data_IF_983601329128
#
_entry.id   IF_983601329128
#
_cell.length_a   1.000
_cell.length_b   1.000
_cell.length_c   1.000
_cell.angle_alpha   90.00
_cell.angle_beta   90.00
_cell.angle_gamma   90.00
#
_symmetry.space_group_name_H-M   'P 1'
#
loop_
_entity.id
_entity.type
_entity.pdbx_description
1 polymer ?
#
# COMPACT_ATOMS: atom_id res chain seq x y z
N UNK A 1 73.40 -39.83 20.54
CA UNK A 1 71.86 -40.19 20.02
C UNK A 1 71.09 -40.44 20.62
N UNK A 2 70.05 -39.66 20.51
CA UNK A 2 69.52 -38.74 19.89
C UNK A 2 68.46 -37.42 20.27
N UNK A 3 68.35 -36.25 19.56
CA UNK A 3 67.27 -35.30 19.89
C UNK A 3 66.02 -36.03 19.36
N UNK A 4 64.92 -35.89 19.82
CA UNK A 4 63.51 -36.14 19.01
C UNK A 4 63.26 -34.62 17.97
N UNK A 5 63.09 -34.82 16.85
CA UNK A 5 62.76 -33.79 15.92
C UNK A 5 61.46 -33.06 16.12
N UNK A 6 60.83 -31.93 15.78
CA UNK A 6 59.64 -31.16 15.90
C UNK A 6 59.02 -31.84 14.55
N UNK A 7 57.63 -32.16 15.06
CA UNK A 7 56.89 -32.70 14.04
C UNK A 7 56.15 -31.96 13.32
N UNK A 8 56.62 -32.02 11.85
CA UNK A 8 56.17 -31.25 10.94
C UNK A 8 54.78 -31.49 10.39
N UNK A 9 54.05 -30.29 11.04
CA UNK A 9 52.57 -30.03 10.87
C UNK A 9 52.75 -30.28 9.04
N UNK A 10 52.32 -31.30 8.58
CA UNK A 10 51.87 -31.30 6.86
C UNK A 10 50.88 -30.64 6.75
N UNK A 11 50.97 -29.51 6.44
CA UNK A 11 49.61 -28.52 5.73
C UNK A 11 49.32 -30.16 3.72
N UNK A 12 48.28 -30.05 4.12
CA UNK A 12 48.06 -31.13 2.62
C UNK A 12 47.79 -29.37 1.65
N UNK A 13 48.69 -29.71 0.55
CA UNK A 13 48.27 -29.22 -0.29
C UNK A 13 46.90 -28.68 -1.24
N UNK A 14 45.88 -27.40 -1.05
CA UNK A 14 44.74 -27.51 -1.36
C UNK A 14 44.97 -27.56 -3.10
N UNK A 15 44.01 -28.11 -3.62
CA UNK A 15 44.02 -28.43 -4.69
C UNK A 15 43.48 -26.84 -5.72
N UNK A 16 43.77 -26.25 -6.77
CA UNK A 16 43.15 -25.36 -7.47
C UNK A 16 41.82 -24.94 -7.33
N UNK A 17 40.98 -26.45 -7.95
CA UNK A 17 39.91 -26.57 -8.37
C UNK A 17 38.92 -26.49 -6.95
N UNK A 18 39.83 -27.31 -5.97
CA UNK A 18 39.12 -26.66 -3.75
C UNK A 18 39.49 -25.56 -3.95
N UNK A 19 40.09 -24.81 -3.88
CA UNK A 19 41.22 -22.98 -3.63
C UNK A 19 39.53 -22.44 -4.53
N UNK A 20 39.46 -23.01 -5.57
CA UNK A 20 38.16 -21.90 -6.15
C UNK A 20 37.13 -22.46 -6.08
N UNK A 21 36.65 -23.74 -5.81
CA UNK A 21 35.54 -23.46 -4.76
C UNK A 21 35.44 -23.33 -3.44
N UNK A 22 35.84 -22.77 -2.85
CA UNK A 22 35.91 -22.16 -1.50
C UNK A 22 36.19 -21.10 -1.59
N UNK A 23 37.08 -20.32 -2.79
CA UNK A 23 36.29 -18.80 -3.24
C UNK A 23 35.12 -18.38 -3.93
N UNK A 24 34.89 -19.08 -4.50
CA UNK A 24 33.46 -19.44 -4.68
C UNK A 24 31.96 -18.85 -3.86
N UNK A 25 32.71 -20.09 -2.99
CA UNK A 25 31.86 -20.25 -1.47
C UNK A 25 31.38 -18.78 -0.52
N UNK A 26 33.28 -18.49 -0.25
CA UNK A 26 32.97 -17.21 0.05
C UNK A 26 33.09 -16.09 -0.39
N UNK A 27 32.81 -15.97 -1.78
CA UNK A 27 32.39 -14.64 -2.35
C UNK A 27 30.51 -14.91 -2.19
N UNK A 28 29.80 -16.02 -2.57
CA UNK A 28 28.81 -15.79 -2.74
C UNK A 28 28.46 -15.50 -1.22
N UNK A 29 29.01 -16.02 -0.29
CA UNK A 29 28.46 -15.89 1.48
C UNK A 29 29.11 -14.83 1.31
N UNK A 30 29.74 -13.89 1.64
CA UNK A 30 30.43 -12.60 1.61
C UNK A 30 28.97 -11.54 0.82
N UNK A 31 29.25 -12.10 -0.16
CA UNK A 31 27.50 -11.09 -1.09
C UNK A 31 26.43 -11.31 -0.37
N UNK A 32 25.98 -12.41 0.12
CA UNK A 32 24.66 -12.97 0.94
C UNK A 32 24.73 -12.06 2.27
N UNK A 33 26.02 -12.36 2.81
CA UNK A 33 26.27 -11.09 3.94
C UNK A 33 26.29 -9.75 4.12
N UNK A 34 26.76 -9.39 2.69
CA UNK A 34 26.64 -7.84 2.36
C UNK A 34 25.03 -7.44 2.14
N UNK A 35 24.75 -8.07 1.41
CA UNK A 35 23.08 -8.06 1.27
C UNK A 35 22.26 -7.96 2.56
N UNK A 36 22.29 -9.04 3.82
CA UNK A 36 21.94 -8.72 4.76
C UNK A 36 21.66 -7.03 5.43
N UNK A 37 22.46 -6.33 5.43
CA UNK A 37 22.93 -4.79 6.00
C UNK A 37 22.93 -3.82 4.61
N UNK A 38 22.75 -4.31 3.30
CA UNK A 38 22.62 -3.40 2.37
C UNK A 38 21.74 -2.98 1.97
N UNK A 39 20.60 -1.75 1.53
CA UNK A 39 19.48 -1.46 1.26
C UNK A 39 19.50 -1.45 -0.16
N UNK A 40 19.02 -2.46 -1.50
CA UNK A 40 18.77 -1.95 -2.65
C UNK A 40 17.56 -0.50 -2.29
N UNK A 41 18.43 0.33 -2.94
CA UNK A 41 17.52 1.68 -3.55
C UNK A 41 16.19 1.27 -4.13
N UNK A 42 15.23 1.76 -3.58
CA UNK A 42 13.76 1.53 -4.19
C UNK A 42 14.07 1.96 -5.76
N UNK A 43 13.20 1.25 -6.78
CA UNK A 43 12.97 1.93 -7.79
C UNK A 43 12.20 3.29 -7.80
N UNK A 44 13.12 4.35 -7.28
CA UNK A 44 12.51 5.72 -7.59
C UNK A 44 12.07 6.24 -8.68
N UNK A 45 10.76 7.22 -8.63
CA UNK A 45 10.66 7.41 -10.25
C UNK A 45 11.48 8.12 -10.41
N UNK A 46 12.49 7.78 -11.88
CA UNK A 46 13.21 9.06 -12.07
C UNK A 46 12.54 10.08 -12.65
N UNK A 47 12.56 11.01 -12.45
CA UNK A 47 11.89 12.38 -12.78
C UNK A 47 12.25 12.49 -14.28
N UNK A 48 11.00 12.25 -14.75
CA UNK A 48 11.16 12.74 -16.45
C UNK A 48 11.47 13.57 -16.70
N UNK A 49 12.98 13.96 -17.61
CA UNK A 49 13.79 15.33 -17.90
C UNK A 49 12.97 15.70 -19.15
N UNK A 50 11.99 15.70 -18.82
CA UNK A 50 10.63 17.11 -19.90
C UNK A 50 11.95 18.35 -19.25
N UNK A 51 12.58 19.30 -20.36
CA UNK A 51 13.23 20.12 -19.91
C UNK A 51 12.46 20.86 -20.29
N UNK A 52 11.09 21.24 -19.67
CA UNK A 52 10.29 22.02 -19.78
C UNK A 52 10.18 23.43 -18.27
N UNK A 53 9.80 24.40 -18.15
CA UNK A 53 10.14 25.51 -16.95
C UNK A 53 9.31 24.58 -16.00
N UNK A 54 9.61 24.96 -14.68
CA UNK A 54 8.99 24.47 -13.46
C UNK A 54 7.40 25.14 -13.35
N UNK A 55 7.56 26.52 -13.59
CA UNK A 55 6.16 27.37 -13.48
C UNK A 55 6.11 27.50 -15.22
N UNK A 56 4.62 27.93 -15.62
CA UNK A 56 4.20 28.26 -16.77
C UNK A 56 5.19 29.77 -17.07
N UNK A 57 5.33 30.34 -18.32
CA UNK A 57 5.58 31.62 -19.08
C UNK A 57 4.28 31.89 -18.99
N UNK A 58 3.50 31.37 -19.86
CA UNK A 58 1.81 32.49 -20.01
C UNK A 58 0.59 31.74 -19.21
N UNK A 59 -0.39 32.51 -18.77
CA UNK A 59 -1.45 32.44 -17.89
C UNK A 59 -2.32 30.86 -18.90
N UNK A 60 -2.52 29.79 -18.00
CA UNK A 60 -3.68 28.92 -18.36
C UNK A 60 -4.02 28.38 -17.44
N UNK A 61 -5.24 28.11 -17.87
CA UNK A 61 -6.18 27.57 -16.66
C UNK A 61 -6.44 26.07 -17.00
N UNK A 62 -6.74 25.73 -15.68
CA UNK A 62 -7.13 23.84 -15.72
C UNK A 62 -8.55 23.66 -14.93
N UNK A 63 -9.49 22.82 -15.24
CA UNK A 63 -10.61 22.28 -14.71
C UNK A 63 -9.85 21.12 -14.35
N UNK A 64 -10.11 20.76 -12.74
CA UNK A 64 -10.17 19.29 -12.38
C UNK A 64 -11.32 18.90 -11.76
N UNK A 65 -11.46 17.93 -12.27
CA UNK A 65 -12.97 17.25 -12.21
C UNK A 65 -12.86 15.83 -11.02
N UNK A 66 -13.43 16.12 -9.59
CA UNK A 66 -13.57 14.99 -8.17
C UNK A 66 -12.21 15.68 -7.60
N UNK A 67 -12.52 15.86 -6.21
CA UNK A 67 -11.33 16.36 -4.96
C UNK A 67 -11.06 15.17 -4.63
N UNK A 68 -11.31 13.89 -4.93
CA UNK A 68 -10.64 13.05 -4.38
C UNK A 68 -8.95 13.25 -4.29
N UNK A 69 -8.28 12.41 -3.77
CA UNK A 69 -6.81 12.51 -3.28
C UNK A 69 -6.02 12.37 -4.41
N UNK A 70 -6.32 11.60 -5.81
CA UNK A 70 -5.78 12.43 -7.04
C UNK A 70 -5.83 13.69 -7.58
N UNK A 71 -7.37 13.62 -7.27
CA UNK A 71 -7.51 15.15 -7.92
C UNK A 71 -7.24 16.19 -7.01
N UNK A 72 -7.27 16.40 -6.02
CA UNK A 72 -6.37 17.16 -4.60
C UNK A 72 -4.51 17.15 -5.39
N UNK A 73 -4.04 16.48 -5.34
CA UNK A 73 -2.82 16.31 -5.74
C UNK A 73 -2.57 16.68 -6.93
N UNK A 74 -2.95 16.61 -7.80
CA UNK A 74 -3.26 17.60 -9.33
C UNK A 74 -3.21 18.71 -9.33
N UNK A 75 -4.56 19.02 -8.62
CA UNK A 75 -4.42 20.54 -8.40
C UNK A 75 -3.65 21.47 -7.59
N UNK A 76 -3.08 20.86 -6.83
CA UNK A 76 -2.00 20.91 -5.93
C UNK A 76 -0.84 21.09 -6.46
N UNK A 77 -0.19 20.15 -7.25
CA UNK A 77 0.99 20.47 -8.65
C UNK A 77 0.48 21.17 -9.19
N UNK A 78 -0.25 21.12 -10.29
CA UNK A 78 -1.06 22.21 -11.08
C UNK A 78 -0.14 23.85 -10.53
N UNK A 79 -1.68 24.04 -9.21
CA UNK A 79 -1.15 25.81 -9.21
C UNK A 79 0.28 26.06 -8.65
N UNK A 80 0.85 25.11 -7.87
CA UNK A 80 2.30 24.99 -7.80
C UNK A 80 3.45 25.36 -8.93
N UNK A 81 2.52 25.00 -10.52
CA UNK A 81 3.16 25.43 -11.81
C UNK A 81 2.54 26.76 -12.34
N UNK A 82 1.81 27.71 -11.57
CA UNK A 82 1.55 28.62 -12.17
C UNK A 82 0.17 28.72 -12.82
N UNK A 83 -0.65 27.56 -13.01
CA UNK A 83 -1.81 27.48 -13.84
C UNK A 83 -2.80 27.69 -12.78
N UNK A 84 -4.01 29.00 -13.40
CA UNK A 84 -5.05 29.02 -12.40
C UNK A 84 -6.14 28.07 -12.52
N UNK A 85 -5.92 27.03 -11.46
CA UNK A 85 -7.24 25.69 -11.02
C UNK A 85 -8.41 25.76 -10.87
N UNK A 86 -9.17 25.70 -11.79
CA UNK A 86 -10.37 24.94 -10.64
C UNK A 86 -11.07 23.72 -10.54
N UNK A 87 -10.79 23.67 -9.28
CA UNK A 87 -11.28 22.25 -8.61
C UNK A 87 -12.57 22.08 -8.29
N UNK A 88 -13.47 21.00 -9.06
CA UNK A 88 -15.09 20.83 -9.16
C UNK A 88 -15.25 19.46 -8.01
N UNK A 89 -15.88 19.70 -7.55
CA UNK A 89 -16.02 18.54 -6.18
C UNK A 89 -17.65 18.25 -6.22
N UNK A 90 -18.64 16.98 -6.22
CA UNK A 90 -19.89 17.21 -6.62
C UNK A 90 -20.42 16.78 -5.22
N UNK A 91 -19.40 16.42 -4.27
CA UNK A 91 -19.72 16.11 -2.65
C UNK A 91 -19.40 17.53 -1.86
N UNK A 92 -20.15 18.25 -0.97
CA UNK A 92 -19.79 18.95 0.27
C UNK A 92 -18.58 18.64 0.80
N UNK A 93 -17.85 17.31 1.01
CA UNK A 93 -16.80 17.28 1.50
C UNK A 93 -15.92 16.85 0.26
N UNK A 94 -14.57 17.10 0.71
CA UNK A 94 -13.25 16.63 -0.03
C UNK A 94 -12.51 15.60 0.25
N UNK A 95 -12.15 14.72 -0.52
CA UNK A 95 -11.13 13.78 -0.40
C UNK A 95 -11.47 12.22 -0.31
N UNK A 96 -12.85 12.37 -1.29
CA UNK A 96 -13.06 11.30 -1.83
C UNK A 96 -13.45 10.20 -0.84
N UNK A 97 -12.90 9.13 -1.16
CA UNK A 97 -12.44 7.91 -0.34
C UNK A 97 -11.52 7.90 1.09
N UNK A 98 -11.10 9.00 1.13
CA UNK A 98 -10.93 9.77 2.54
C UNK A 98 -11.16 10.69 3.08
N UNK A 99 -12.43 11.21 2.47
CA UNK A 99 -13.06 12.42 3.41
C UNK A 99 -13.63 12.33 4.65
N UNK A 100 -13.71 12.59 5.67
CA UNK A 100 -14.55 13.02 6.99
C UNK A 100 -15.61 13.97 6.70
N UNK A 101 -16.46 13.92 7.67
CA UNK A 101 -17.98 14.72 7.61
C UNK A 101 -18.42 14.61 9.25
N UNK A 102 -18.37 15.24 9.77
CA UNK A 102 -19.70 15.43 11.49
C UNK A 102 -20.89 14.64 11.11
N UNK A 103 -20.80 14.10 12.32
CA UNK A 103 -22.35 13.10 12.70
C UNK A 103 -22.74 13.60 13.87
N UNK A 104 -23.85 13.83 13.86
CA UNK A 104 -24.43 13.99 15.56
C UNK A 104 -25.29 12.52 16.48
N UNK A 105 -24.38 12.03 17.17
CA UNK A 105 -24.97 10.93 17.90
C UNK A 105 -25.67 10.70 18.94
N UNK A 106 -26.85 11.19 19.41
CA UNK A 106 -27.58 11.29 20.55
C UNK A 106 -27.45 13.25 20.39
N UNK A 107 -26.88 13.87 21.81
CA UNK A 107 -26.59 15.14 21.81
C UNK A 107 -25.58 15.16 21.41
N UNK A 108 -24.41 13.83 21.10
CA UNK A 108 -22.67 14.49 20.88
C UNK A 108 -22.53 14.25 19.38
N UNK A 109 -21.78 15.76 18.79
CA UNK A 109 -21.36 15.45 17.62
C UNK A 109 -19.69 14.54 17.51
N UNK A 110 -19.57 13.62 16.45
CA UNK A 110 -18.55 12.93 15.91
C UNK A 110 -17.96 13.41 15.21
N UNK A 111 -17.16 12.65 14.45
CA UNK A 111 -15.86 12.72 13.34
C UNK A 111 -15.99 11.91 12.84
N UNK A 112 -16.94 11.52 11.61
CA UNK A 112 -16.86 10.21 11.23
C UNK A 112 -15.95 10.37 9.21
N UNK A 113 -15.71 9.35 8.83
CA UNK A 113 -14.61 8.95 8.31
C UNK A 113 -14.92 8.20 7.08
N UNK A 114 -14.61 8.35 6.19
CA UNK A 114 -15.06 7.19 4.72
C UNK A 114 -14.73 5.41 5.08
N UNK A 115 -13.38 5.73 5.61
CA UNK A 115 -13.39 4.21 5.81
C UNK A 115 -11.54 4.27 6.38
N UNK A 116 -11.17 3.02 7.09
CA UNK A 116 -10.08 2.84 7.58
C UNK A 116 -9.16 2.98 6.72
N UNK A 117 -7.65 4.02 7.43
CA UNK A 117 -6.14 4.00 6.48
C UNK A 117 -5.35 3.53 6.92
N UNK A 118 -4.21 3.33 6.33
CA UNK A 118 -3.24 2.59 6.77
C UNK A 118 -2.40 3.39 5.92
N UNK A 119 -1.51 3.82 6.24
CA UNK A 119 0.15 4.68 5.45
C UNK A 119 1.12 4.23 5.28
N UNK A 120 1.60 3.35 4.63
CA UNK A 120 2.74 2.51 4.83
C UNK A 120 3.80 3.41 4.01
N UNK A 121 4.95 2.54 4.62
CA UNK A 121 6.06 3.39 4.86
C UNK A 121 6.59 3.78 2.66
N UNK A 122 5.93 2.62 2.13
CA UNK A 122 6.24 2.41 0.75
C UNK A 122 5.45 3.79 -0.41
N UNK A 123 4.65 4.29 -0.14
CA UNK A 123 3.65 5.58 -0.16
C UNK A 123 4.91 6.74 -0.84
N UNK A 124 5.88 6.41 -1.20
CA UNK A 124 6.82 7.28 -1.69
C UNK A 124 6.08 8.81 -2.20
N UNK A 125 5.49 9.20 -2.97
CA UNK A 125 4.83 9.86 -3.90
C UNK A 125 3.90 10.60 -2.71
N UNK A 126 3.16 10.07 -1.63
CA UNK A 126 2.47 10.93 -0.54
C UNK A 126 3.21 11.25 0.12
N UNK A 127 4.17 10.39 0.89
CA UNK A 127 5.26 10.88 1.43
C UNK A 127 5.98 11.87 1.01
N UNK A 128 6.07 12.19 -0.43
CA UNK A 128 6.71 13.17 -0.89
C UNK A 128 5.63 14.76 -0.77
N UNK A 129 4.54 14.84 -1.19
CA UNK A 129 3.65 15.41 -0.55
C UNK A 129 3.28 15.40 0.67
N UNK A 130 2.97 15.44 1.74
CA UNK A 130 3.51 15.19 3.46
C UNK A 130 4.53 15.98 3.56
N UNK A 131 5.96 15.88 2.77
CA UNK A 131 7.23 16.25 3.18
C UNK A 131 7.01 17.89 2.75
N UNK A 132 6.76 17.88 1.55
CA UNK A 132 6.34 19.22 0.65
C UNK A 132 5.35 20.45 1.77
N UNK A 133 3.99 19.86 2.24
CA UNK A 133 3.28 20.62 2.95
C UNK A 133 3.72 20.51 4.19
N UNK A 134 4.82 19.82 4.67
CA UNK A 134 5.12 20.10 6.46
C UNK A 134 4.40 19.41 7.16
N UNK A 135 3.38 18.56 6.87
CA UNK A 135 2.54 17.89 7.59
C UNK A 135 2.71 16.59 7.95
N UNK A 136 3.98 16.39 8.05
CA UNK A 136 4.89 15.11 8.76
C UNK A 136 4.45 14.66 10.03
N UNK A 137 4.23 15.64 10.88
CA UNK A 137 3.68 15.61 12.03
C UNK A 137 1.95 15.37 12.29
N UNK A 138 1.57 15.30 11.35
CA UNK A 138 -0.39 15.17 11.31
C UNK A 138 -0.36 13.08 11.37
N UNK A 139 1.14 12.92 11.20
CA UNK A 139 1.28 11.22 11.15
C UNK A 139 1.64 10.22 12.71
N UNK A 140 0.91 9.31 12.70
CA UNK A 140 1.96 8.49 14.00
C UNK A 140 2.32 6.95 13.35
N UNK A 141 3.69 6.85 13.97
CA UNK A 141 3.96 5.31 13.18
C UNK A 141 3.23 4.80 14.46
N UNK A 142 2.41 3.55 13.99
CA UNK A 142 1.53 2.57 14.95
C UNK A 142 2.92 1.33 15.15
N UNK A 143 4.28 1.46 15.04
CA UNK A 143 5.33 0.55 15.29
C UNK A 143 5.12 -0.42 15.08
N UNK A 144 4.05 -1.56 14.97
CA UNK A 144 3.60 -2.80 14.30
C UNK A 144 2.23 -2.80 13.84
N UNK A 145 1.86 -3.94 12.94
CA UNK A 145 0.54 -4.41 12.68
C UNK A 145 0.10 -5.63 13.28
N UNK A 146 -1.10 -5.95 13.62
CA UNK A 146 -1.51 -7.38 14.66
C UNK A 146 -2.49 -8.32 13.62
N UNK A 147 -2.12 -8.95 13.54
CA UNK A 147 -3.50 -10.02 12.76
C UNK A 147 -4.41 -10.88 13.91
N UNK A 148 -5.40 -10.62 14.23
CA UNK A 148 -5.82 -11.33 15.98
C UNK A 148 -6.25 -12.51 15.23
N UNK A 149 -6.26 -13.69 14.98
CA UNK A 149 -7.80 -14.70 15.14
C UNK A 149 -8.31 -14.81 16.49
N UNK A 150 -10.45 -15.26 15.56
CA UNK A 150 -11.29 -15.52 17.14
C UNK A 150 -10.85 -16.82 17.36
N UNK A 151 -10.21 -17.47 16.88
CA UNK A 151 -9.76 -19.54 16.95
C UNK A 151 -8.79 -18.77 17.90
N UNK A 152 -8.44 -18.71 18.97
CA UNK A 152 -6.80 -18.50 19.36
C UNK A 152 -6.14 -19.25 19.16
N UNK A 153 -6.96 -21.01 19.94
CA UNK A 153 -6.47 -22.41 19.74
C UNK A 153 -5.64 -22.82 18.69
N UNK A 154 -6.19 -22.10 17.28
CA UNK A 154 -5.93 -22.32 16.26
C UNK A 154 -4.44 -21.57 15.58
N UNK A 155 -4.53 -20.13 15.85
CA UNK A 155 -3.17 -19.62 15.54
C UNK A 155 -2.98 -18.52 16.99
N UNK A 156 -1.89 -18.41 17.02
CA UNK A 156 -0.84 -17.08 17.76
C UNK A 156 -1.36 -16.22 16.98
N UNK A 157 -1.42 -14.46 17.61
CA UNK A 157 -1.53 -13.26 16.85
C UNK A 157 0.03 -13.60 16.18
N UNK A 158 -0.44 -12.50 14.37
CA UNK A 158 0.60 -12.56 13.99
C UNK A 158 1.09 -11.16 13.84
N UNK A 159 2.02 -10.77 13.86
CA UNK A 159 2.79 -9.40 14.21
C UNK A 159 3.84 -9.25 13.76
N UNK A 160 3.46 -8.42 12.61
CA UNK A 160 4.37 -7.55 11.44
C UNK A 160 5.06 -6.17 11.89
N UNK A 161 6.16 -5.85 11.63
CA UNK A 161 7.35 -5.15 12.29
C UNK A 161 7.51 -4.47 10.90
N UNK A 162 8.56 -3.21 11.05
CA UNK A 162 9.02 -2.37 10.42
C UNK A 162 10.17 -3.51 10.10
N UNK A 163 10.96 -3.72 8.43
CA UNK A 163 11.92 -4.25 8.33
C UNK A 163 12.91 -3.07 8.13
N UNK A 164 14.49 -3.65 7.96
CA UNK A 164 15.37 -3.05 7.17
C UNK A 164 15.89 -3.79 6.08
N UNK A 165 15.73 -5.16 6.27
CA UNK A 165 16.73 -6.34 5.47
C UNK A 165 15.83 -6.45 4.34
N UNK A 166 16.78 -6.40 2.93
CA UNK A 166 16.96 -6.66 1.98
C UNK A 166 16.44 -8.39 1.65
N UNK A 167 15.54 -8.29 0.42
CA UNK A 167 15.10 -9.76 -0.15
C UNK A 167 16.73 -10.46 -0.30
N UNK A 168 16.76 -11.51 0.53
CA UNK A 168 15.82 -12.59 1.00
C UNK A 168 15.45 -12.33 2.04
N UNK A 169 16.48 -11.51 3.10
CA UNK A 169 16.68 -11.12 4.58
C UNK A 169 15.18 -10.79 5.60
N UNK A 170 14.37 -10.00 4.52
CA UNK A 170 13.35 -9.72 5.13
C UNK A 170 12.49 -10.86 5.36
N UNK A 171 12.22 -11.87 4.44
CA UNK A 171 11.67 -12.80 4.63
C UNK A 171 11.83 -13.90 5.93
N UNK A 172 13.51 -14.19 6.01
CA UNK A 172 13.72 -14.55 7.25
C UNK A 172 13.53 -13.87 8.53
N UNK A 173 13.73 -12.94 8.50
CA UNK A 173 13.37 -12.14 9.70
C UNK A 173 11.81 -12.10 9.80
N UNK A 174 10.88 -12.26 8.96
CA UNK A 174 9.43 -12.76 9.07
C UNK A 174 9.88 -13.73 9.61
N UNK A 175 9.87 -14.97 9.10
CA UNK A 175 10.39 -16.29 10.13
C UNK A 175 10.43 -16.34 11.17
N UNK A 176 11.56 -15.36 11.48
CA UNK A 176 12.23 -15.38 13.02
C UNK A 176 11.03 -14.74 13.51
N UNK A 177 10.33 -14.13 12.94
CA UNK A 177 9.58 -13.03 14.18
C UNK A 177 8.28 -13.67 14.44
N UNK A 178 7.64 -14.44 13.34
CA UNK A 178 6.60 -14.90 13.54
C UNK A 178 6.29 -16.13 14.55
N UNK A 179 5.73 -15.72 15.22
CA UNK A 179 4.93 -17.43 16.79
C UNK A 179 4.39 -18.35 15.38
N UNK A 180 4.12 -18.49 14.52
CA UNK A 180 3.39 -19.26 13.75
C UNK A 180 3.97 -19.70 12.72
N UNK A 181 5.79 -19.59 12.64
CA UNK A 181 6.75 -19.96 11.74
C UNK A 181 6.23 -21.52 11.48
N UNK A 182 6.54 -22.44 12.29
CA UNK A 182 5.73 -24.02 12.60
C UNK A 182 4.58 -24.11 12.20
N UNK A 183 3.46 -23.51 11.82
CA UNK A 183 1.98 -23.73 11.21
C UNK A 183 2.16 -23.17 9.89
N UNK A 184 2.68 -22.29 9.34
CA UNK A 184 2.74 -21.99 7.63
C UNK A 184 2.44 -23.57 7.21
N UNK A 185 2.80 -24.93 7.39
CA UNK A 185 2.52 -25.21 6.40
C UNK A 185 3.36 -25.85 5.35
N UNK A 186 4.51 -25.46 5.07
CA UNK A 186 5.61 -25.68 4.26
C UNK A 186 6.30 -26.80 3.79
N UNK A 187 6.04 -27.96 2.77
CA UNK A 187 6.84 -28.81 2.97
C UNK A 187 7.89 -28.56 1.93
N UNK A 188 9.09 -28.72 2.69
CA UNK A 188 10.47 -28.12 2.13
C UNK A 188 10.30 -29.42 0.66
N UNK A 189 9.87 -30.36 0.69
CA UNK A 189 10.58 -31.63 0.22
C UNK A 189 9.20 -31.58 -0.87
N UNK A 190 8.41 -30.50 -1.18
CA UNK A 190 7.09 -30.88 -2.28
C UNK A 190 7.30 -29.51 -2.74
N UNK A 191 7.99 -29.64 -4.58
CA UNK A 191 7.69 -28.04 -5.38
C UNK A 191 7.19 -27.67 -5.45
N UNK A 192 5.71 -27.91 -4.90
CA UNK A 192 4.74 -26.64 -4.97
C UNK A 192 4.66 -25.79 -3.93
N UNK A 193 5.11 -26.00 -2.72
CA UNK A 193 5.12 -25.12 -1.80
C UNK A 193 6.41 -24.06 -2.33
N UNK A 194 7.18 -24.57 -3.18
CA UNK A 194 8.55 -23.26 -3.51
C UNK A 194 7.16 -22.60 -4.49
N UNK A 195 6.84 -22.58 -5.31
CA UNK A 195 6.19 -22.21 -6.49
C UNK A 195 5.24 -20.30 -6.26
N UNK A 196 5.17 -20.43 -4.87
CA UNK A 196 4.48 -19.32 -4.01
C UNK A 196 5.21 -18.45 -3.89
N UNK A 197 6.62 -18.91 -3.28
CA UNK A 197 7.38 -17.91 -3.18
C UNK A 197 8.45 -17.34 -4.27
N UNK A 198 8.52 -18.41 -5.74
CA UNK A 198 8.89 -18.13 -6.94
C UNK A 198 7.74 -16.96 -7.33
N UNK A 199 6.85 -17.61 -7.63
CA UNK A 199 5.65 -16.25 -7.68
C UNK A 199 5.59 -14.90 -7.23
N UNK A 200 5.87 -14.63 -6.03
CA UNK A 200 5.92 -13.35 -5.46
C UNK A 200 7.51 -12.96 -5.66
N UNK A 201 8.57 -13.67 -5.65
CA UNK A 201 9.40 -12.73 -5.79
C UNK A 201 9.89 -12.53 -7.47
N UNK A 202 9.74 -13.52 -8.17
CA UNK A 202 9.56 -13.16 -9.44
C UNK A 202 8.42 -12.41 -10.38
N UNK A 203 7.38 -11.98 -9.45
CA UNK A 203 6.84 -10.79 -10.00
C UNK A 203 7.34 -9.80 -10.69
N UNK A 204 6.68 -9.30 -12.07
CA UNK A 204 7.05 -8.45 -13.54
C UNK A 204 5.75 -8.22 -14.17
N UNK A 205 5.55 -6.66 -14.16
CA UNK A 205 4.61 -6.69 -14.64
C UNK A 205 4.79 -6.25 -16.09
N UNK A 206 4.43 -6.26 -17.37
CA UNK A 206 2.88 -7.26 -17.45
C UNK A 206 2.36 -8.33 -17.09
N UNK A 207 3.68 -9.27 -17.35
CA UNK A 207 4.14 -10.83 -17.64
C UNK A 207 3.21 -11.60 -16.68
N UNK A 208 3.62 -10.94 -15.03
CA UNK A 208 2.70 -12.02 -14.36
C UNK A 208 1.12 -11.96 -14.63
N UNK A 209 0.88 -10.44 -14.65
CA UNK A 209 -0.84 -10.37 -14.32
C UNK A 209 -1.16 -11.05 -15.89
N UNK A 210 -0.31 -11.00 -16.68
CA UNK A 210 -1.48 -11.88 -18.39
C UNK A 210 -1.50 -13.54 -18.13
N UNK A 211 -0.72 -13.88 -17.13
CA UNK A 211 -1.51 -15.67 -16.45
C UNK A 211 -1.71 -15.24 -15.18
N UNK A 212 -2.01 -14.84 -14.72
CA UNK A 212 -2.61 -14.66 -12.73
C UNK A 212 -3.81 -13.91 -12.67
N UNK A 213 -4.44 -12.71 -13.62
CA UNK A 213 -5.42 -11.93 -13.42
C UNK A 213 -6.94 -12.26 -14.03
N UNK A 214 -6.74 -13.30 -14.60
CA UNK A 214 -7.62 -14.07 -14.42
C UNK A 214 -8.08 -15.24 -13.44
N UNK A 215 -7.23 -15.67 -12.33
CA UNK A 215 -7.43 -16.63 -11.74
C UNK A 215 -7.58 -16.28 -10.32
N UNK A 216 -9.04 -16.25 -10.12
CA UNK A 216 -8.98 -16.16 -8.13
C UNK A 216 -7.87 -16.43 -7.41
N UNK A 217 -8.01 -15.56 -6.19
CA UNK A 217 -7.10 -16.11 -5.29
C UNK A 217 -7.28 -17.58 -4.52
N UNK A 218 -8.93 -17.34 -4.64
CA UNK A 218 -9.31 -18.89 -4.00
C UNK A 218 -8.98 -20.49 -5.13
N UNK A 219 -9.20 -20.09 -6.09
CA UNK A 219 -8.53 -21.07 -7.50
C UNK A 219 -7.54 -21.13 -7.75
N UNK A 220 -6.37 -20.39 -7.20
CA UNK A 220 -4.83 -20.47 -7.27
C UNK A 220 -4.61 -21.13 -5.85
N UNK A 221 -4.93 -20.96 -4.53
CA UNK A 221 -5.07 -21.65 -3.59
C UNK A 221 -5.74 -23.28 -3.36
N UNK A 222 -6.10 -23.70 -4.13
CA UNK A 222 -7.03 -25.16 -4.10
C UNK A 222 -6.14 -25.92 -4.00
N UNK A 223 -4.76 -26.42 -4.63
CA UNK A 223 -4.51 -27.41 -5.26
C UNK A 223 -2.84 -27.24 -4.33
N UNK A 224 -2.66 -28.35 -3.54
CA UNK A 224 -0.93 -28.09 -2.57
C UNK A 224 -0.44 -26.65 -2.35
N UNK A 225 -1.16 -25.90 -1.61
CA UNK A 225 -0.78 -24.64 -1.08
C UNK A 225 -0.86 -24.65 -0.08
N UNK A 226 0.24 -24.71 0.81
CA UNK A 226 0.91 -24.38 2.13
C UNK A 226 -0.51 -23.58 3.01
N UNK A 227 -1.53 -24.46 3.69
CA UNK A 227 -2.67 -23.46 4.36
C UNK A 227 -2.18 -22.76 5.17
N UNK A 228 -1.72 -23.01 6.06
CA UNK A 228 -1.32 -22.17 7.08
C UNK A 228 -0.66 -20.46 6.54
N UNK A 229 0.26 -20.91 5.40
CA UNK A 229 0.60 -19.23 4.73
C UNK A 229 -1.11 -18.88 4.06
N UNK A 230 -1.69 -19.74 3.75
CA UNK A 230 -2.85 -19.12 2.72
C UNK A 230 -3.67 -18.34 4.39
N UNK A 231 -4.11 -19.45 5.59
CA UNK A 231 -4.98 -18.55 6.73
C UNK A 231 -4.14 -17.68 7.40
N UNK A 232 -3.23 -17.62 6.93
CA UNK A 232 -2.52 -16.25 8.09
C UNK A 232 -1.83 -15.24 7.33
N UNK A 233 -1.66 -15.63 6.41
CA UNK A 233 -1.35 -14.20 5.41
C UNK A 233 -2.20 -13.93 3.67
N UNK A 234 -2.77 -14.81 3.04
CA UNK A 234 -2.92 -14.90 1.74
C UNK A 234 -4.78 -13.88 2.27
N UNK A 235 -5.44 -14.99 3.03
CA UNK A 235 -6.84 -14.69 3.51
C UNK A 235 -6.57 -13.21 3.89
N UNK A 236 -5.93 -12.80 4.87
CA UNK A 236 -6.46 -11.66 6.08
C UNK A 236 -6.11 -10.77 5.04
N UNK A 237 -5.30 -10.67 4.24
CA UNK A 237 -4.71 -9.62 3.23
C UNK A 237 -5.78 -9.24 2.10
N UNK A 238 -6.18 -10.64 1.59
CA UNK A 238 -7.50 -10.81 0.60
C UNK A 238 -8.75 -9.44 0.94
N UNK A 239 -9.05 -10.16 2.06
CA UNK A 239 -10.21 -9.71 3.02
C UNK A 239 -10.19 -8.13 3.34
N UNK A 240 -9.12 -8.04 4.13
CA UNK A 240 -8.35 -6.92 4.58
C UNK A 240 -8.83 -5.32 3.36
N UNK A 241 -8.23 -5.76 2.20
CA UNK A 241 -8.65 -4.94 1.00
C UNK A 241 -10.20 -4.70 0.18
N UNK A 242 -11.25 -5.57 1.41
CA UNK A 242 -12.88 -5.62 1.08
C UNK A 242 -12.89 -6.35 -0.06
N UNK A 243 -11.82 -7.06 -0.71
CA UNK A 243 -12.33 -8.62 -1.67
C UNK A 243 -12.52 -9.54 -1.56
N UNK A 244 -13.66 -10.11 -2.30
CA UNK A 244 -13.64 -11.40 -1.78
C UNK A 244 -12.60 -12.44 -2.76
N UNK A 245 -12.24 -13.32 -1.77
CA UNK A 245 -10.93 -14.47 -2.21
C UNK A 245 -11.49 -14.91 -3.79
N UNK A 246 -12.79 -15.54 -3.90
CA UNK A 246 -12.72 -16.10 -5.11
C UNK A 246 -12.95 -15.16 -5.87
N UNK A 247 -12.78 -13.82 -5.98
CA UNK A 247 -13.22 -13.32 -7.33
C UNK A 247 -11.95 -12.34 -7.45
N UNK A 248 -10.78 -12.04 -6.25
CA UNK A 248 -10.04 -11.34 -6.31
C UNK A 248 -9.21 -11.81 -7.50
N UNK A 249 -8.63 -10.75 -8.09
CA UNK A 249 -7.01 -11.55 -8.98
C UNK A 249 -5.95 -12.14 -7.97
N UNK A 250 -5.35 -13.39 -8.70
CA UNK A 250 -4.17 -13.42 -8.32
C UNK A 250 -2.89 -12.68 -8.10
N UNK A 251 -3.28 -12.10 -9.56
CA UNK A 251 -2.11 -11.22 -9.93
C UNK A 251 -1.70 -9.88 -9.02
N UNK A 252 -3.19 -9.61 -8.40
CA UNK A 252 -2.98 -7.80 -7.97
C UNK A 252 -2.86 -8.71 -6.18
N UNK A 253 -2.82 -9.90 -5.69
CA UNK A 253 -2.77 -10.22 -4.82
C UNK A 253 -1.18 -10.34 -4.22
N UNK A 254 -0.55 -11.19 -5.93
CA UNK A 254 0.54 -11.52 -5.95
C UNK A 254 1.49 -9.78 -5.79
N UNK A 255 1.08 -9.29 -6.74
CA UNK A 255 1.81 -8.01 -6.72
C UNK A 255 1.91 -7.22 -5.16
N UNK A 256 0.76 -7.17 -4.67
CA UNK A 256 0.86 -6.89 -3.28
C UNK A 256 1.97 -7.33 -2.39
N UNK A 257 2.10 -9.01 -2.13
CA UNK A 257 3.07 -9.53 -1.54
C UNK A 257 4.50 -9.29 -2.18
N UNK A 258 4.65 -9.16 -3.40
CA UNK A 258 5.60 -8.36 -4.14
C UNK A 258 6.46 -7.84 -3.75
N UNK A 259 5.34 -6.40 -3.75
CA UNK A 259 5.82 -4.75 -3.89
C UNK A 259 6.17 -4.79 -1.97
N UNK A 260 5.47 -5.38 -1.14
CA UNK A 260 5.47 -4.77 0.07
C UNK A 260 6.34 -5.90 1.16
N UNK A 261 6.34 -7.13 0.99
CA UNK A 261 7.59 -8.20 1.31
C UNK A 261 8.76 -8.24 1.03
N UNK A 262 8.76 -9.00 -0.46
CA UNK A 262 9.94 -9.13 -1.19
C UNK A 262 10.44 -8.27 -1.99
N UNK A 263 9.98 -6.96 -2.36
CA UNK A 263 10.20 -6.20 -3.50
C UNK A 263 10.91 -4.84 -2.61
N UNK A 264 10.55 -4.47 -1.31
CA UNK A 264 10.86 -3.77 -0.67
C UNK A 264 11.07 -3.81 1.01
N UNK A 265 12.08 -3.59 1.85
CA UNK A 265 12.74 -3.98 3.24
C UNK A 265 11.85 -3.35 3.90
N UNK A 266 11.33 -2.12 3.81
CA UNK A 266 10.61 -1.62 4.90
C UNK A 266 9.31 -2.28 5.95
N UNK A 267 8.92 -3.29 5.38
CA UNK A 267 8.09 -4.17 5.51
C UNK A 267 6.54 -2.92 6.07
N UNK A 268 5.51 -4.04 6.95
CA UNK A 268 4.28 -3.88 6.80
C UNK A 268 3.52 -2.57 7.90
N UNK A 269 4.55 -2.64 8.76
CA UNK A 269 3.89 -1.47 9.99
C UNK A 269 3.86 0.22 9.21
N UNK A 270 2.29 0.63 9.79
CA UNK A 270 2.14 1.72 8.76
C UNK A 270 1.73 2.71 9.93
N UNK A 271 1.78 4.15 8.96
CA UNK A 271 1.51 5.39 9.76
C UNK A 271 -0.16 5.38 9.72
N UNK A 272 -0.69 5.62 11.16
CA UNK A 272 -1.96 6.64 11.11
C UNK A 272 -1.92 7.98 11.40
N UNK A 273 -2.90 8.28 10.99
CA UNK A 273 -3.31 10.64 10.92
C UNK A 273 -3.67 10.46 13.34
N UNK A 274 -3.47 11.31 13.77
CA UNK A 274 -3.11 11.90 14.49
C UNK A 274 -4.35 12.58 14.99
N UNK A 275 -5.26 12.54 13.61
CA UNK A 275 -7.05 13.21 13.82
C UNK A 275 -7.18 12.69 13.01
N UNK A 276 -8.58 12.82 12.51
CA UNK A 276 -9.22 12.65 11.08
C UNK A 276 -8.52 12.62 9.72
N UNK A 277 -8.97 12.37 8.87
CA UNK A 277 -8.08 12.36 7.20
C UNK A 277 -8.19 13.79 6.94
N UNK A 278 -9.65 14.43 7.05
CA UNK A 278 -9.95 15.88 6.83
C UNK A 278 -8.97 16.89 7.04
N UNK A 279 -8.76 16.93 8.81
CA UNK A 279 -7.50 18.02 9.08
C UNK A 279 -6.19 16.82 8.79
N UNK A 280 -6.12 15.91 9.07
CA UNK A 280 -4.56 15.68 8.93
C UNK A 280 -4.02 15.88 7.51
N UNK A 281 -4.87 15.54 6.53
CA UNK A 281 -4.28 15.38 5.17
C UNK A 281 -4.57 16.17 3.92
N UNK A 282 -6.48 16.40 3.59
CA UNK A 282 -6.94 16.70 2.73
C UNK A 282 -7.24 18.30 2.96
N UNK A 283 -7.39 18.59 3.95
CA UNK A 283 -7.57 20.23 4.66
C UNK A 283 -6.46 21.10 4.56
N UNK A 284 -5.29 20.39 4.65
CA UNK A 284 -3.69 21.03 4.12
C UNK A 284 -3.44 21.11 2.80
N UNK A 285 -3.85 19.92 2.16
CA UNK A 285 -3.85 19.93 0.69
C UNK A 285 -4.59 21.24 -0.45
N UNK A 286 -6.07 21.10 0.22
CA UNK A 286 -6.87 22.17 -0.03
C UNK A 286 -6.69 23.71 0.02
N UNK A 287 -6.27 24.02 1.70
CA UNK A 287 -5.43 25.23 1.94
C UNK A 287 -4.49 25.25 0.80
N UNK A 288 -3.57 24.65 0.27
CA UNK A 288 -2.49 24.75 -0.29
C UNK A 288 -2.64 25.24 -1.60
N UNK A 289 -4.04 24.51 -2.27
CA UNK A 289 -4.01 24.88 -3.49
C UNK A 289 -4.81 26.47 -3.60
N UNK A 290 -5.60 26.88 -2.53
CA UNK A 290 -6.28 28.18 -2.23
C UNK A 290 -4.83 29.44 -2.04
N UNK A 291 -4.07 29.05 -1.29
CA UNK A 291 -2.72 29.45 -1.19
C UNK A 291 -2.32 29.99 -2.46
N UNK A 292 -2.13 28.73 -3.11
CA UNK A 292 -1.61 29.34 -4.20
C UNK A 292 -2.48 30.28 -5.85
N UNK A 293 -3.78 30.29 -5.05
CA UNK A 293 -4.64 31.08 -6.13
C UNK A 293 -5.55 29.98 -7.16
N UNK A 294 -6.07 29.06 -6.61
CA UNK A 294 -6.48 28.14 -6.87
C UNK A 294 -7.92 27.87 -6.39
N UNK A 295 -9.35 27.43 -7.41
CA UNK A 295 -10.65 27.74 -6.78
C UNK A 295 -11.17 26.19 -6.69
N UNK A 296 -11.65 26.07 -5.10
CA UNK A 296 -12.48 24.97 -5.10
C UNK A 296 -13.43 25.14 -5.23
N UNK A 297 -14.77 24.22 -5.75
CA UNK A 297 -16.09 24.20 -5.65
C UNK A 297 -16.65 22.97 -5.23
N UNK A 298 -17.10 23.07 -3.93
CA UNK A 298 -17.58 21.90 -3.84
C UNK A 298 -19.13 21.62 -4.03
N UNK A 299 -20.56 20.24 -3.85
CA UNK A 299 -21.28 20.52 -4.66
C UNK A 299 -21.79 20.89 -6.22
N UNK A 300 -20.64 20.98 -6.59
CA UNK A 300 -20.36 21.20 -8.40
C UNK A 300 -20.34 20.06 -9.16
N UNK A 301 -21.49 19.16 -9.61
CA UNK A 301 -21.92 17.80 -10.54
C UNK A 301 -21.68 18.40 -11.79
N UNK A 302 -20.38 17.95 -12.20
CA UNK A 302 -20.50 17.87 -13.89
C UNK A 302 -21.02 17.21 -14.44
N UNK A 303 -22.26 17.77 -15.22
CA UNK A 303 -22.85 17.43 -16.18
C UNK A 303 -22.74 16.92 -17.28
N UNK A 304 -21.88 18.16 -18.22
CA UNK A 304 -21.75 17.33 -19.80
C UNK A 304 -20.14 18.12 -19.90
N UNK A 305 -19.79 17.18 -21.00
CA UNK A 305 -17.71 17.48 -21.65
C UNK A 305 -18.40 17.80 -23.21
N UNK A 306 -18.42 19.16 -23.31
CA UNK A 306 -18.76 19.67 -24.46
C UNK A 306 -17.69 19.62 -25.38
N UNK A 307 -17.40 18.81 -26.67
CA UNK A 307 -16.80 18.40 -27.24
C UNK A 307 -16.60 19.06 -28.70
N UNK A 308 -15.86 19.54 -29.61
CA UNK A 308 -15.95 20.27 -30.60
C UNK A 308 -14.87 20.13 -31.36
N UNK A 309 -14.62 19.75 -32.39
CA UNK A 309 -13.60 19.23 -33.46
C UNK A 309 -12.64 18.37 -32.95
N UNK A 310 -12.88 17.04 -32.17
CA UNK A 310 -12.34 16.56 -31.48
C UNK A 310 -11.32 16.83 -30.22
N UNK A 311 -11.66 18.07 -29.46
CA UNK A 311 -11.15 18.84 -28.09
C UNK A 311 -12.43 19.45 -28.02
N UNK A 312 -11.85 19.26 -26.16
CA UNK A 312 -12.69 19.75 -25.11
C UNK A 312 -13.10 21.20 -25.29
N UNK A 313 -14.10 21.92 -25.34
CA UNK A 313 -14.44 23.40 -25.45
C UNK A 313 -15.09 23.82 -24.64
N UNK A 314 -15.97 23.01 -23.71
CA UNK A 314 -16.50 23.60 -22.22
C UNK A 314 -16.94 21.77 -21.57
N UNK A 315 -17.16 22.25 -19.95
CA UNK A 315 -17.55 21.67 -18.80
C UNK A 315 -19.05 22.25 -18.77
N UNK A 316 -19.45 22.09 -18.77
CA UNK A 316 -21.14 22.09 -17.91
C UNK A 316 -21.26 21.76 -16.27
N UNK A 317 -21.52 22.13 -15.12
CA UNK A 317 -21.79 21.95 -14.03
C UNK A 317 -22.96 22.56 -13.53
N UNK A 318 -23.27 21.83 -12.17
CA UNK A 318 -24.54 22.54 -11.61
C UNK A 318 -24.17 22.90 -10.15
N UNK A 319 -24.32 24.03 -9.30
CA UNK A 319 -23.62 23.73 -8.49
C UNK A 319 -25.18 24.14 -7.10
N UNK A 320 -25.03 23.42 -6.08
CA UNK A 320 -26.31 22.71 -5.39
C UNK A 320 -27.43 21.87 -5.80
N UNK A 321 -28.38 21.51 -5.13
CA UNK A 321 -29.09 20.54 -5.53
C UNK A 321 -28.64 18.76 -4.78
N UNK A 322 -27.96 18.36 -4.22
CA UNK A 322 -27.80 17.33 -3.27
C UNK A 322 -27.53 17.00 -1.90
N UNK A 323 -28.42 17.69 -1.36
CA UNK A 323 -28.41 17.47 0.33
C UNK A 323 -28.62 15.92 0.64
N UNK A 324 -27.25 15.22 0.64
CA UNK A 324 -27.46 13.78 0.96
C UNK A 324 -26.88 13.75 2.48
N UNK A 325 -28.45 13.83 3.21
CA UNK A 325 -28.30 13.89 4.29
C UNK A 325 -28.49 12.34 4.79
N UNK A 326 -26.89 12.09 5.11
CA UNK A 326 -26.48 11.04 5.74
C UNK A 326 -26.45 9.80 4.23
N UNK A 327 -25.30 8.99 4.52
CA UNK A 327 -25.16 8.14 3.40
C UNK A 327 -26.13 6.91 2.88
N UNK A 328 -27.54 6.89 3.22
CA UNK A 328 -28.12 5.74 3.40
C UNK A 328 -28.41 4.95 4.29
N UNK A 329 -29.40 4.28 5.09
CA UNK A 329 -29.60 3.05 6.33
C UNK A 329 -28.99 2.13 5.42
N UNK A 330 -28.36 0.94 6.36
CA UNK A 330 -27.66 -0.21 5.71
C UNK A 330 -28.78 -1.00 6.30
N UNK A 331 -29.97 -1.91 5.05
CA UNK A 331 -30.69 -2.68 6.34
C UNK A 331 -29.69 -3.75 7.20
N UNK A 332 -30.68 -3.51 8.30
CA UNK A 332 -30.57 -4.59 9.33
C UNK A 332 -29.79 -5.79 9.35
N UNK A 333 -28.69 -6.12 9.39
CA UNK A 333 -28.04 -7.71 9.51
C UNK A 333 -28.83 -8.66 10.14
N UNK A 334 -29.00 -9.51 9.04
CA UNK A 334 -30.30 -10.39 10.22
C UNK A 334 -29.88 -11.16 11.04
N UNK A 335 -28.49 -11.57 11.33
CA UNK A 335 -27.99 -12.33 12.46
C UNK A 335 -27.58 -11.20 13.61
N UNK A 336 -27.78 -9.86 13.57
CA UNK A 336 -28.05 -9.18 14.55
C UNK A 336 -29.97 -9.26 15.19
N UNK A 337 -29.58 -9.98 16.53
CA UNK A 337 -31.00 -10.06 16.83
C UNK A 337 -31.56 -9.02 17.76
N UNK A 338 -30.61 -7.74 18.23
CA UNK A 338 -30.74 -6.89 19.08
C UNK A 338 -31.89 -5.94 18.49
N UNK A 339 -32.49 -5.35 19.07
CA UNK A 339 -33.64 -4.61 19.05
C UNK A 339 -33.62 -3.33 19.02
N UNK A 340 -32.46 -3.30 20.21
CA UNK A 340 -32.18 -1.69 20.91
C UNK A 340 -30.84 -1.07 20.07
N UNK A 341 -30.49 -1.63 19.48
CA UNK A 341 -28.66 -0.94 18.49
C UNK A 341 -30.04 -0.21 16.78
N UNK A 342 -29.39 0.78 17.10
CA UNK A 342 -29.66 1.23 15.60
C UNK A 342 -28.28 0.94 15.15
N UNK A 343 -28.15 1.04 13.56
CA UNK A 343 -27.13 0.76 13.02
C UNK A 343 -26.90 2.11 12.16
N UNK A 344 -25.48 2.40 11.57
CA UNK A 344 -25.28 4.11 11.33
C UNK A 344 -23.98 3.47 10.33
N UNK A 345 -24.20 3.79 8.67
CA UNK A 345 -23.70 3.09 8.05
C UNK A 345 -23.04 4.30 6.90
N UNK A 346 -21.96 4.02 6.31
CA UNK A 346 -21.65 5.49 5.07
C UNK A 346 -20.65 4.41 4.32
N UNK A 347 -21.49 4.34 2.99
CA UNK A 347 -20.50 4.21 1.67
C UNK A 347 -21.31 4.80 0.47
N UNK A 348 -20.83 4.58 -0.54
CA UNK A 348 -20.77 5.30 -1.93
C UNK A 348 -22.15 3.83 -2.14
N UNK A 349 -23.08 4.65 -2.80
CA UNK A 349 -24.47 3.73 -3.50
C UNK A 349 -23.81 3.04 -4.57
N UNK A 350 -23.05 2.04 -4.33
CA UNK A 350 -22.54 0.95 -5.19
C UNK A 350 -23.81 0.79 -6.50
#
# INVERSE_FOLDING_TARGET
MNQPSPSNSSFTPISRRTALKLLSVGTVGGLVGYSRFSKPQPTVFIRDTLTLPYRIDRPKTVVVVGAGLAGLACAYELSQRGFAVTLLEKSPNLGGKIASWKINVGEEEFMMEHGFHGFFPQYYNLKSLVRELEIADNFKSLEYYSLVFRTKDKYDPEVFRPSHSAFPWNIVDLAIASPNRLRWGINLTKPAHWQVFRAIAGFQIPKSFNRLDSISVADWAQKDFPQGLYDLYFLPFAKSSLNAPDTLSTGELLQFFHFYFFGNPEGLAFNGTKDDMGTSLVQPIANAIANNGGKIVTEATVSEIQCKDGKIDAIAYQQGDTHTNVPFWIERNPVLKDEKLEYYGAGDRV
#
